data_IF_115554035778
#
_entry.id   IF_115554035778
#
_cell.length_a   1.000
_cell.length_b   1.000
_cell.length_c   1.000
_cell.angle_alpha   90.00
_cell.angle_beta   90.00
_cell.angle_gamma   90.00
#
_symmetry.space_group_name_H-M   'P 1'
#
loop_
_entity.id
_entity.type
_entity.pdbx_description
1 polymer ?
#
# COMPACT_ATOMS: atom_id res chain seq x y z
N UNK A 1 -19.31 14.37 2.47
CA UNK A 1 -17.97 14.68 2.37
C UNK A 1 -17.84 15.37 0.80
N UNK A 2 -17.43 16.63 0.45
CA UNK A 2 -16.53 16.85 -1.07
C UNK A 2 -15.58 15.86 -1.19
N UNK A 3 -15.38 14.76 -2.03
CA UNK A 3 -14.73 14.17 -2.84
C UNK A 3 -13.16 14.87 -3.24
N UNK A 4 -11.98 14.22 -2.75
CA UNK A 4 -11.06 14.93 -3.38
C UNK A 4 -10.87 14.89 -4.87
N UNK A 5 -10.25 15.43 -5.56
CA UNK A 5 -9.90 15.21 -6.64
C UNK A 5 -8.53 15.91 -7.49
N UNK A 6 -7.30 14.56 -7.89
CA UNK A 6 -6.44 14.95 -8.41
C UNK A 6 -6.89 16.35 -9.22
N UNK A 7 -5.71 16.62 -10.70
CA UNK A 7 -6.07 17.72 -11.67
C UNK A 7 -6.31 17.03 -12.56
N UNK A 8 -5.70 15.76 -13.10
CA UNK A 8 -5.94 15.20 -13.88
C UNK A 8 -7.58 14.51 -14.12
N UNK A 9 -8.29 14.73 -12.57
CA UNK A 9 -9.38 14.18 -12.74
C UNK A 9 -10.61 15.41 -12.92
N UNK A 10 -10.62 16.73 -12.82
CA UNK A 10 -11.12 17.67 -13.52
C UNK A 10 -12.54 17.51 -13.97
N UNK A 11 -12.31 16.66 -15.60
CA UNK A 11 -13.04 16.34 -16.49
C UNK A 11 -14.44 15.31 -15.97
N UNK A 12 -13.70 14.36 -14.95
CA UNK A 12 -14.69 13.54 -14.26
C UNK A 12 -15.04 14.16 -12.74
N UNK A 13 -14.80 15.15 -12.29
CA UNK A 13 -15.45 15.79 -11.01
C UNK A 13 -16.71 16.86 -11.78
N UNK A 14 -16.10 17.46 -12.80
CA UNK A 14 -16.91 18.45 -13.83
C UNK A 14 -18.38 17.67 -14.22
N UNK A 15 -18.24 16.87 -14.38
CA UNK A 15 -19.64 15.32 -14.96
C UNK A 15 -20.20 15.17 -14.00
N UNK A 16 -19.40 14.63 -12.50
CA UNK A 16 -20.22 14.51 -11.16
C UNK A 16 -20.78 15.37 -10.94
N UNK A 17 -20.30 16.81 -10.60
CA UNK A 17 -20.93 17.71 -10.22
C UNK A 17 -22.35 17.83 -10.91
N UNK A 18 -22.14 18.09 -12.29
CA UNK A 18 -23.42 17.86 -13.16
C UNK A 18 -24.64 16.98 -13.02
N UNK A 19 -24.17 15.86 -12.78
CA UNK A 19 -24.87 14.75 -12.08
C UNK A 19 -25.61 14.99 -10.47
N UNK A 20 -24.87 15.45 -9.86
CA UNK A 20 -25.41 15.42 -8.49
C UNK A 20 -26.60 16.97 -8.42
N UNK A 21 -26.08 17.98 -9.20
CA UNK A 21 -27.11 19.15 -9.88
C UNK A 21 -28.53 18.42 -10.37
N UNK A 22 -28.09 17.89 -11.26
CA UNK A 22 -29.53 16.93 -12.43
C UNK A 22 -30.56 16.41 -11.32
N UNK A 23 -29.13 15.31 -10.26
CA UNK A 23 -30.47 14.34 -9.48
C UNK A 23 -30.81 15.38 -8.69
N UNK A 24 -30.52 16.40 -7.94
CA UNK A 24 -31.59 17.31 -7.12
C UNK A 24 -32.61 17.71 -7.97
N UNK A 25 -32.45 18.27 -8.80
CA UNK A 25 -33.35 18.87 -9.32
C UNK A 25 -34.55 18.10 -9.81
N UNK A 26 -33.96 16.34 -10.13
CA UNK A 26 -35.58 15.74 -10.49
C UNK A 26 -36.06 15.46 -8.92
N UNK A 27 -35.55 15.29 -7.72
CA UNK A 27 -36.02 14.84 -6.79
C UNK A 27 -36.35 15.99 -6.69
N UNK A 28 -36.64 17.39 -6.80
CA UNK A 28 -37.12 18.51 -6.35
C UNK A 28 -38.78 18.63 -7.25
N UNK A 29 -39.16 17.47 -7.75
CA UNK A 29 -40.48 17.81 -8.69
C UNK A 29 -40.40 18.22 -9.92
N UNK A 30 -39.37 18.28 -10.50
CA UNK A 30 -38.80 19.02 -12.07
C UNK A 30 -39.05 17.40 -13.06
N UNK A 31 -39.28 17.74 -14.61
CA UNK A 31 -39.25 16.72 -15.47
C UNK A 31 -38.48 15.10 -14.96
N UNK A 32 -39.21 14.63 -15.89
CA UNK A 32 -38.08 13.32 -15.43
C UNK A 32 -36.57 13.23 -16.39
N UNK A 33 -35.80 13.23 -15.66
CA UNK A 33 -34.09 13.60 -16.28
C UNK A 33 -33.64 11.79 -16.25
N UNK A 34 -34.04 10.83 -15.58
CA UNK A 34 -33.38 9.85 -15.52
C UNK A 34 -32.84 9.50 -16.66
N UNK A 35 -33.18 8.90 -17.96
CA UNK A 35 -32.52 8.94 -19.54
C UNK A 35 -31.04 9.88 -19.75
N UNK A 36 -31.62 10.84 -19.10
CA UNK A 36 -30.10 12.27 -18.86
C UNK A 36 -29.03 11.93 -18.18
N UNK A 37 -29.57 11.34 -16.42
CA UNK A 37 -28.81 11.19 -15.36
C UNK A 37 -27.71 9.97 -15.88
N UNK A 38 -28.50 8.43 -16.57
CA UNK A 38 -27.63 7.64 -16.73
C UNK A 38 -27.18 7.35 -17.90
N UNK A 39 -27.23 8.39 -19.18
CA UNK A 39 -26.43 8.86 -19.85
C UNK A 39 -25.16 9.38 -19.64
N UNK A 40 -25.28 10.30 -18.81
CA UNK A 40 -24.37 11.21 -17.90
C UNK A 40 -23.83 10.36 -16.91
N UNK A 41 -23.91 9.30 -16.51
CA UNK A 41 -23.31 8.26 -15.77
C UNK A 41 -22.11 7.16 -16.15
N UNK A 42 -22.88 6.74 -17.24
CA UNK A 42 -22.07 6.16 -18.51
C UNK A 42 -21.17 6.48 -18.66
N UNK A 43 -21.18 7.70 -19.29
CA UNK A 43 -20.16 8.67 -19.99
C UNK A 43 -19.35 9.03 -18.72
N UNK A 44 -19.15 9.44 -17.72
CA UNK A 44 -18.71 9.46 -16.86
C UNK A 44 -17.49 8.37 -16.27
N UNK A 45 -18.43 7.26 -16.41
CA UNK A 45 -17.35 5.80 -16.18
C UNK A 45 -16.67 5.94 -17.11
N UNK A 46 -16.98 5.52 -18.42
CA UNK A 46 -16.21 5.81 -19.76
C UNK A 46 -15.04 6.51 -19.39
N UNK A 47 -15.30 8.10 -19.21
CA UNK A 47 -14.05 8.90 -18.88
C UNK A 47 -13.08 8.53 -18.06
N UNK A 48 -13.73 7.96 -17.10
CA UNK A 48 -12.76 7.37 -15.48
C UNK A 48 -12.03 6.18 -16.21
N UNK A 49 -12.92 5.50 -16.89
CA UNK A 49 -11.96 4.23 -17.30
C UNK A 49 -10.69 4.39 -18.25
N UNK A 50 -11.03 5.19 -18.94
CA UNK A 50 -9.95 5.86 -20.21
C UNK A 50 -8.87 6.60 -19.44
N UNK A 51 -8.99 7.74 -18.93
CA UNK A 51 -8.52 8.41 -17.62
C UNK A 51 -6.87 7.58 -17.04
N UNK A 52 -7.98 6.60 -16.27
CA UNK A 52 -6.99 5.82 -15.49
C UNK A 52 -6.11 4.35 -16.27
N UNK A 53 -6.46 4.05 -17.50
CA UNK A 53 -5.71 3.29 -18.03
C UNK A 53 -4.56 4.36 -19.13
N UNK A 54 -4.62 5.64 -18.89
CA UNK A 54 -3.81 6.18 -19.59
C UNK A 54 -2.49 7.07 -18.07
N UNK A 55 -2.46 6.56 -17.23
CA UNK A 55 -1.88 7.39 -16.41
C UNK A 55 -0.52 7.37 -16.43
N UNK A 56 -0.13 8.45 -16.16
CA UNK A 56 2.02 8.15 -16.58
C UNK A 56 2.02 8.34 -15.22
N UNK A 57 3.67 7.98 -14.97
CA UNK A 57 4.21 6.79 -13.58
C UNK A 57 4.26 8.71 -11.99
N UNK A 58 4.30 9.97 -12.77
CA UNK A 58 3.49 11.17 -11.87
C UNK A 58 2.64 10.94 -11.57
N UNK A 59 1.22 10.90 -12.46
CA UNK A 59 0.06 10.41 -11.73
C UNK A 59 -0.29 9.28 -11.23
N UNK A 60 0.26 8.15 -11.51
CA UNK A 60 0.44 7.35 -10.49
C UNK A 60 1.27 7.74 -9.35
N UNK A 61 1.97 8.38 -9.02
CA UNK A 61 2.17 8.59 -7.65
C UNK A 61 1.24 9.73 -7.01
N UNK A 62 0.76 10.48 -7.89
CA UNK A 62 -0.41 11.02 -6.99
C UNK A 62 -1.37 10.52 -6.54
N UNK A 63 -2.05 9.31 -7.47
CA UNK A 63 -3.21 8.15 -6.75
C UNK A 63 -2.68 7.19 -5.45
N UNK A 64 -1.11 7.12 -5.63
CA UNK A 64 -0.92 6.14 -4.81
C UNK A 64 -1.14 6.73 -3.15
N UNK A 65 -0.66 8.65 -3.35
CA UNK A 65 -0.77 9.37 -2.17
C UNK A 65 -2.11 9.87 -1.70
N UNK A 66 -2.71 9.31 -2.97
CA UNK A 66 -4.57 9.92 -2.60
C UNK A 66 -5.17 9.80 -1.31
N UNK A 67 -5.22 11.18 -0.45
CA UNK A 67 -6.03 10.96 1.05
C UNK A 67 -7.11 9.69 1.73
N UNK A 68 -7.68 9.96 0.07
CA UNK A 68 -8.94 9.27 0.43
C UNK A 68 -8.86 7.56 -0.14
N UNK A 69 -7.31 6.95 -0.42
CA UNK A 69 -7.10 5.90 -0.44
C UNK A 69 -7.32 4.82 1.12
N UNK A 70 -7.65 3.51 1.21
CA UNK A 70 -7.98 2.47 1.47
C UNK A 70 -6.18 2.65 2.68
N UNK A 71 -6.73 3.01 4.21
CA UNK A 71 -5.65 2.71 4.71
C UNK A 71 -5.33 1.44 5.81
N UNK A 72 -4.34 0.91 6.25
CA UNK A 72 -3.73 -0.07 6.26
C UNK A 72 -5.26 -0.50 7.98
N UNK A 73 -5.59 0.29 8.76
CA UNK A 73 -7.04 0.00 9.96
C UNK A 73 -8.22 -0.25 8.73
N UNK A 74 -8.66 0.01 7.43
CA UNK A 74 -9.41 -0.23 6.73
C UNK A 74 -9.30 -1.50 5.86
N UNK A 75 -8.12 -2.07 5.28
CA UNK A 75 -8.03 -3.27 5.27
C UNK A 75 -8.04 -4.56 6.50
N UNK A 76 -7.62 -4.19 7.91
CA UNK A 76 -7.58 -4.99 8.68
C UNK A 76 -9.56 -5.14 9.02
N UNK A 77 -10.53 -3.80 9.24
CA UNK A 77 -11.41 -4.19 9.46
C UNK A 77 -12.22 -4.53 8.67
N UNK A 78 -11.99 -4.68 7.42
CA UNK A 78 -12.31 -5.72 6.11
C UNK A 78 -12.37 -6.82 5.85
N UNK A 79 -11.04 -7.67 6.38
CA UNK A 79 -10.35 -8.29 5.79
C UNK A 79 -10.05 -9.29 7.19
N UNK A 80 -9.89 -8.62 8.20
CA UNK A 80 -9.48 -9.43 9.81
C UNK A 80 -10.61 -9.38 10.66
N UNK A 81 -11.15 -10.93 10.97
CA UNK A 81 -12.04 -11.05 11.91
C UNK A 81 -11.33 -11.19 13.58
N UNK A 82 -11.56 -10.57 14.88
CA UNK A 82 -11.54 -10.87 15.75
C UNK A 82 -9.99 -10.15 15.98
N UNK A 83 -9.44 -8.94 15.18
CA UNK A 83 -8.27 -8.35 15.56
C UNK A 83 -8.16 -8.03 17.05
N UNK A 84 -6.87 -8.07 17.43
CA UNK A 84 -6.09 -8.25 18.58
C UNK A 84 -4.84 -7.10 17.95
N UNK A 85 -5.20 -5.84 18.43
CA UNK A 85 -3.46 -4.92 18.15
C UNK A 85 -2.26 -5.08 19.56
N UNK A 86 -1.78 -5.39 19.15
CA UNK A 86 -0.54 -5.86 19.98
C UNK A 86 0.71 -4.86 19.95
N UNK A 87 0.73 -3.85 20.59
CA UNK A 87 1.29 -2.19 21.06
C UNK A 87 2.46 -2.56 21.14
N UNK A 88 3.45 -2.02 20.77
CA UNK A 88 4.90 -1.42 21.78
C UNK A 88 6.16 -2.59 21.29
N UNK A 89 7.21 -2.25 21.35
CA UNK A 89 8.67 -2.70 20.69
C UNK A 89 9.07 -3.84 22.14
N UNK A 90 8.39 -3.50 23.80
CA UNK A 90 9.06 -4.10 24.67
C UNK A 90 10.72 -4.04 25.24
N UNK A 91 11.03 -2.65 24.57
CA UNK A 91 12.41 -1.98 24.69
C UNK A 91 12.69 -0.61 25.02
N UNK A 92 11.71 0.00 24.17
CA UNK A 92 11.66 1.43 24.60
C UNK A 92 10.10 2.29 24.47
N UNK A 93 9.15 1.75 23.79
CA UNK A 93 8.16 2.68 23.62
C UNK A 93 6.82 1.95 22.23
N UNK A 94 5.73 2.50 22.23
CA UNK A 94 4.90 2.57 20.97
C UNK A 94 5.40 3.26 19.94
N UNK A 95 5.48 3.11 18.66
CA UNK A 95 5.19 3.45 17.25
C UNK A 95 3.74 3.06 16.63
N UNK A 96 3.03 4.41 16.81
CA UNK A 96 1.32 3.99 15.89
C UNK A 96 1.78 4.37 14.83
N UNK A 97 2.64 4.79 13.76
CA UNK A 97 3.03 4.80 12.19
C UNK A 97 3.22 3.01 11.69
N UNK A 98 3.42 2.71 12.75
CA UNK A 98 2.98 0.66 12.22
C UNK A 98 1.83 0.40 13.07
N UNK A 99 1.38 -0.44 12.70
CA UNK A 99 -0.09 -0.98 13.91
C UNK A 99 -0.15 -2.54 12.97
N UNK A 100 -0.03 -3.80 14.25
CA UNK A 100 -0.29 -4.67 13.77
C UNK A 100 -0.60 -5.63 14.94
N UNK A 101 -0.84 -6.95 14.82
CA UNK A 101 -1.80 -8.04 16.24
C UNK A 101 -1.53 -9.40 15.15
N UNK A 102 -2.59 -9.78 15.89
CA UNK A 102 -3.36 -11.06 16.23
C UNK A 102 -4.81 -10.45 15.03
N UNK A 103 -5.18 -11.68 14.44
CA UNK A 103 -6.52 -11.76 13.71
C UNK A 103 -6.83 -13.11 13.15
N UNK A 104 -7.78 -13.65 12.63
CA UNK A 104 -8.37 -14.31 11.27
C UNK A 104 -8.70 -13.86 10.30
N UNK A 105 -8.10 -14.14 9.38
CA UNK A 105 -8.54 -13.99 7.94
C UNK A 105 -8.92 -15.09 7.25
N UNK A 106 -10.38 -14.77 7.14
CA UNK A 106 -10.96 -16.14 6.50
C UNK A 106 -11.17 -17.56 7.03
N UNK A 107 -11.16 -17.40 8.36
CA UNK A 107 -10.95 -18.41 9.57
C UNK A 107 -9.66 -19.12 10.01
N UNK A 108 -8.47 -18.27 9.28
CA UNK A 108 -7.21 -18.67 9.21
C UNK A 108 -6.55 -17.84 10.45
N UNK A 109 -5.85 -18.40 11.75
CA UNK A 109 -5.30 -17.69 12.48
C UNK A 109 -3.97 -16.89 11.70
N UNK A 110 -4.02 -15.49 11.61
CA UNK A 110 -2.90 -14.93 11.33
C UNK A 110 -2.13 -13.87 11.97
N UNK A 111 -0.62 -13.00 11.54
CA UNK A 111 -0.68 -12.01 12.52
C UNK A 111 -0.49 -11.13 11.03
N UNK A 112 -1.15 -9.81 11.74
CA UNK A 112 -1.15 -8.77 10.33
C UNK A 112 -0.19 -8.11 10.93
N UNK A 113 -0.12 -6.68 10.25
CA UNK A 113 1.15 -5.55 10.60
C UNK A 113 1.06 -4.67 9.32
N UNK A 114 0.98 -3.19 9.47
CA UNK A 114 1.52 -2.24 8.24
C UNK A 114 1.76 -0.82 8.76
N UNK A 115 2.11 -0.37 7.75
CA UNK A 115 1.97 1.31 7.92
C UNK A 115 0.94 1.76 8.12
N UNK A 116 0.31 2.64 9.10
CA UNK A 116 -0.81 3.24 9.43
C UNK A 116 -0.33 5.04 9.00
N UNK A 117 -1.11 5.87 7.84
CA UNK A 117 -0.97 6.98 7.71
C UNK A 117 -2.11 8.19 8.52
N UNK A 118 -3.50 7.57 8.79
CA UNK A 118 -4.40 8.51 9.11
C UNK A 118 -5.14 8.92 8.23
N UNK A 119 -6.71 9.46 8.65
CA UNK A 119 -7.19 9.75 7.31
C UNK A 119 -7.56 11.34 7.45
N UNK A 120 -7.08 11.88 8.72
CA UNK A 120 -7.45 13.31 9.24
C UNK A 120 -5.90 14.16 9.95
N UNK A 121 -6.22 15.24 9.79
CA UNK A 121 -4.99 15.69 10.43
C UNK A 121 -4.46 15.56 12.33
N UNK A 122 -5.43 15.00 12.53
CA UNK A 122 -5.28 14.79 14.07
C UNK A 122 -4.63 13.23 14.05
N UNK A 123 -5.50 12.19 12.97
CA UNK A 123 -4.36 10.80 12.74
C UNK A 123 -3.15 10.33 12.11
N UNK A 124 -3.03 11.23 11.24
CA UNK A 124 -2.16 11.73 10.62
C UNK A 124 -0.70 12.03 11.60
N UNK A 125 -1.06 13.10 12.35
CA UNK A 125 0.24 13.52 13.51
C UNK A 125 0.11 11.97 14.53
N UNK A 126 -0.81 11.21 14.76
CA UNK A 126 -0.67 10.20 15.38
C UNK A 126 0.43 9.23 15.04
N UNK A 127 0.09 8.97 13.82
CA UNK A 127 0.61 7.89 13.69
C UNK A 127 1.80 8.17 12.25
N UNK A 128 2.43 9.41 12.80
CA UNK A 128 3.54 10.36 12.02
C UNK A 128 3.66 10.10 10.69
N UNK A 129 2.12 9.98 9.66
CA UNK A 129 2.22 9.79 8.26
C UNK A 129 2.75 8.96 7.71
N UNK A 130 2.84 7.46 8.69
CA UNK A 130 3.14 6.07 8.16
C UNK A 130 4.99 6.32 8.16
N UNK A 131 5.29 7.33 8.46
CA UNK A 131 6.90 6.90 8.96
C UNK A 131 6.91 6.68 10.13
N UNK A 132 8.03 5.08 10.13
CA UNK A 132 8.05 4.67 11.63
C UNK A 132 9.50 4.88 12.03
N UNK A 133 9.21 5.00 13.33
CA UNK A 133 10.11 4.86 14.04
C UNK A 133 11.11 4.17 14.23
N UNK A 134 12.47 3.92 15.17
CA UNK A 134 12.46 2.40 15.18
C UNK A 134 12.30 1.79 16.48
N UNK A 135 10.82 1.96 16.99
CA UNK A 135 9.55 1.18 17.85
C UNK A 135 9.22 0.66 16.89
N UNK A 136 8.82 1.27 15.91
CA UNK A 136 7.55 0.52 14.82
C UNK A 136 8.44 -0.64 14.19
N UNK A 137 9.66 -0.63 13.73
CA UNK A 137 10.50 -2.18 12.97
C UNK A 137 10.22 -2.91 14.09
N UNK A 138 11.07 -2.75 15.65
CA UNK A 138 11.33 -3.84 16.26
C UNK A 138 9.91 -4.36 16.96
N UNK A 139 8.53 -3.47 17.02
CA UNK A 139 7.53 -4.53 17.20
C UNK A 139 7.21 -5.17 16.01
N UNK A 140 7.59 -5.14 15.00
CA UNK A 140 7.25 -5.70 13.60
C UNK A 140 8.18 -6.67 13.72
N UNK A 141 9.62 -6.91 14.10
CA UNK A 141 10.47 -8.11 14.38
C UNK A 141 9.77 -9.28 15.88
N UNK A 142 9.18 -8.39 16.59
CA UNK A 142 8.20 -8.76 17.34
C UNK A 142 7.39 -10.13 17.00
N UNK A 143 6.18 -9.06 16.42
CA UNK A 143 5.08 -9.79 15.43
C UNK A 143 5.61 -10.64 14.72
N UNK A 144 6.55 -10.61 14.05
CA UNK A 144 7.20 -12.10 13.24
C UNK A 144 7.70 -13.23 14.00
N UNK A 145 8.47 -12.81 15.26
CA UNK A 145 8.79 -13.79 15.99
C UNK A 145 7.09 -14.43 16.75
N UNK A 146 6.58 -13.51 16.98
CA UNK A 146 5.64 -14.50 17.75
C UNK A 146 4.49 -15.60 16.35
N UNK A 147 4.61 -14.61 15.44
CA UNK A 147 4.38 -15.65 14.30
C UNK A 147 4.77 -17.04 14.20
N UNK A 148 6.13 -16.97 14.06
CA UNK A 148 7.08 -17.74 13.75
C UNK A 148 6.73 -19.09 15.00
N UNK A 149 7.09 -18.50 16.18
CA UNK A 149 6.41 -19.58 17.38
C UNK A 149 5.29 -20.04 17.20
N UNK A 150 4.20 -19.41 17.09
CA UNK A 150 2.36 -20.07 16.57
C UNK A 150 2.37 -20.54 15.33
N UNK A 151 3.44 -20.42 14.08
CA UNK A 151 3.45 -21.06 13.10
C UNK A 151 1.91 -20.33 12.42
N UNK A 152 2.26 -19.00 12.29
CA UNK A 152 1.27 -18.57 11.55
C UNK A 152 1.43 -17.54 10.70
N UNK A 153 0.59 -17.41 9.47
CA UNK A 153 1.17 -16.84 8.48
C UNK A 153 1.28 -15.46 8.69
N UNK A 154 1.94 -14.51 7.91
CA UNK A 154 1.88 -12.51 8.31
C UNK A 154 1.61 -12.35 6.93
N UNK A 155 1.06 -11.63 7.29
CA UNK A 155 0.48 -10.46 5.98
C UNK A 155 1.00 -8.76 6.31
N UNK A 156 1.20 -8.67 5.59
CA UNK A 156 1.86 -7.15 5.83
C UNK A 156 1.79 -6.18 4.75
N UNK A 157 1.52 -4.98 5.43
CA UNK A 157 1.15 -4.01 4.40
C UNK A 157 1.42 -2.78 4.41
N UNK A 158 2.35 -2.55 3.26
CA UNK A 158 3.23 -1.29 2.91
C UNK A 158 2.80 0.16 2.41
N UNK A 159 2.51 1.15 3.22
CA UNK A 159 2.02 2.33 3.07
C UNK A 159 3.00 3.81 3.65
N UNK A 160 4.39 4.04 3.36
CA UNK A 160 4.76 4.64 3.41
C UNK A 160 5.72 5.31 2.40
N UNK A 161 5.95 7.34 3.33
CA UNK A 161 6.78 7.40 2.19
C UNK A 161 8.48 7.04 2.34
N UNK A 162 8.62 6.72 3.35
CA UNK A 162 10.33 6.10 3.78
C UNK A 162 10.27 5.96 5.73
N UNK A 163 10.43 6.07 6.46
CA UNK A 163 11.19 6.08 7.81
C UNK A 163 11.53 7.32 8.21
N UNK A 164 11.19 7.19 9.65
CA UNK A 164 11.67 8.57 10.17
C UNK A 164 12.27 9.18 10.06
N UNK A 165 13.02 10.36 9.64
CA UNK A 165 14.40 10.61 9.02
C UNK A 165 14.80 11.43 10.53
N UNK A 166 14.05 11.71 11.67
CA UNK A 166 14.78 12.90 12.62
C UNK A 166 15.92 12.40 13.66
N UNK A 167 16.17 13.02 14.45
CA UNK A 167 17.69 12.83 15.25
C UNK A 167 17.30 11.77 16.66
N UNK A 168 15.81 12.44 16.89
CA UNK A 168 15.99 11.00 17.62
C UNK A 168 15.72 9.46 17.42
N UNK A 169 14.87 9.47 15.96
CA UNK A 169 15.33 8.22 15.36
C UNK A 169 16.81 7.39 15.15
N UNK A 170 17.83 8.02 14.91
CA UNK A 170 18.81 8.05 14.36
C UNK A 170 19.71 7.24 16.02
N UNK A 171 19.12 8.47 16.67
CA UNK A 171 19.73 8.07 18.54
C UNK A 171 19.26 6.62 19.13
N UNK A 172 18.23 5.99 18.51
CA UNK A 172 17.16 5.46 19.07
C UNK A 172 18.19 4.10 18.16
N UNK A 173 18.99 3.57 17.12
CA UNK A 173 19.18 2.91 15.96
C UNK A 173 17.83 2.86 14.60
N UNK A 174 17.95 3.86 13.90
CA UNK A 174 16.53 3.25 12.54
C UNK A 174 17.44 2.79 11.61
N UNK A 175 18.43 2.69 11.69
CA UNK A 175 18.96 1.97 10.49
C UNK A 175 19.44 0.19 10.97
N UNK A 176 19.66 0.08 12.42
CA UNK A 176 19.55 -1.22 12.96
C UNK A 176 18.24 -1.88 13.16
N UNK A 177 17.31 -1.26 13.23
CA UNK A 177 15.51 -1.54 13.71
C UNK A 177 15.54 -1.48 12.11
N UNK A 178 15.41 -1.29 10.74
CA UNK A 178 14.97 -1.52 9.45
C UNK A 178 16.07 -2.99 9.12
N UNK A 179 17.27 -2.75 9.45
CA UNK A 179 17.90 -4.32 9.57
C UNK A 179 17.46 -5.45 9.66
N UNK A 180 17.08 -5.10 11.23
CA UNK A 180 17.11 -6.36 11.88
C UNK A 180 15.05 -6.53 11.20
N UNK A 181 14.46 -5.83 11.43
CA UNK A 181 13.61 -6.26 10.70
C UNK A 181 12.92 -7.39 9.15
N UNK A 182 14.05 -6.39 8.31
CA UNK A 182 14.44 -7.03 6.65
C UNK A 182 15.34 -8.40 7.24
N UNK A 183 15.96 -8.69 7.98
CA UNK A 183 16.62 -10.08 8.61
C UNK A 183 15.79 -10.81 9.23
N UNK A 184 14.76 -10.48 10.00
CA UNK A 184 13.78 -11.16 10.61
C UNK A 184 12.69 -11.75 9.16
N UNK A 185 12.37 -10.89 8.34
CA UNK A 185 11.42 -11.35 6.97
C UNK A 185 12.19 -12.14 6.46
N UNK A 186 13.19 -12.37 5.85
CA UNK A 186 14.35 -12.97 5.28
C UNK A 186 14.37 -14.22 5.65
N UNK A 187 14.38 -14.59 7.04
CA UNK A 187 14.46 -15.95 7.89
C UNK A 187 13.44 -16.37 8.29
N UNK A 188 12.40 -15.80 8.60
CA UNK A 188 11.21 -16.40 9.03
C UNK A 188 10.44 -17.53 8.22
N UNK A 189 10.51 -18.82 9.37
CA UNK A 189 9.74 -19.88 8.89
C UNK A 189 7.97 -19.99 8.73
N UNK A 190 7.31 -18.94 8.55
CA UNK A 190 6.12 -18.95 8.10
C UNK A 190 6.34 -18.22 6.68
N UNK A 191 4.78 -18.29 6.15
CA UNK A 191 4.37 -17.38 4.97
C UNK A 191 4.16 -16.33 5.25
N UNK A 192 5.02 -15.46 4.15
CA UNK A 192 4.44 -13.77 4.21
C UNK A 192 4.30 -13.17 2.94
N UNK A 193 3.26 -12.29 2.87
CA UNK A 193 2.76 -11.89 1.61
C UNK A 193 2.90 -10.39 2.57
N UNK A 194 3.44 -9.17 1.72
CA UNK A 194 3.62 -8.02 1.90
C UNK A 194 2.94 -7.68 0.65
N UNK A 195 2.05 -6.64 0.62
CA UNK A 195 1.28 -6.15 -0.32
C UNK A 195 1.65 -4.22 -0.15
N UNK A 196 2.06 -3.75 -1.38
CA UNK A 196 2.02 -2.78 -1.23
C UNK A 196 0.63 -1.60 -1.59
N UNK A 197 -0.03 -1.10 -0.50
CA UNK A 197 -1.19 -0.24 -1.07
C UNK A 197 -0.94 0.99 -1.21
N UNK A 198 -0.04 1.92 -1.51
CA UNK A 198 -0.03 3.37 -1.48
C UNK A 198 1.48 3.77 -2.34
N UNK A 199 2.39 4.02 -1.44
CA UNK A 199 3.64 4.62 -1.31
C UNK A 199 4.43 3.40 -0.76
N UNK A 200 5.31 2.67 -1.00
CA UNK A 200 6.14 1.65 -1.07
C UNK A 200 7.50 2.75 -0.95
N UNK A 201 8.15 3.35 0.15
CA UNK A 201 9.30 4.26 0.24
C UNK A 201 10.18 3.93 1.18
N UNK A 202 11.48 3.40 0.45
CA UNK A 202 12.82 3.18 0.81
C UNK A 202 13.08 2.08 2.06
N UNK A 203 13.60 2.57 2.76
CA UNK A 203 14.04 1.41 4.37
C UNK A 203 12.96 0.84 4.79
N UNK A 204 11.86 2.39 4.90
CA UNK A 204 10.50 1.67 5.41
C UNK A 204 9.98 0.79 5.14
N UNK A 205 9.80 0.43 3.40
CA UNK A 205 8.68 -0.33 2.71
C UNK A 205 9.60 -1.51 2.66
N UNK A 206 11.15 -1.58 2.67
CA UNK A 206 11.95 -3.03 2.60
C UNK A 206 11.77 -3.78 3.93
N UNK A 207 11.56 -2.93 5.31
CA UNK A 207 11.92 -3.31 6.26
C UNK A 207 10.31 -4.36 7.04
N UNK A 208 9.20 -3.94 5.70
CA UNK A 208 7.98 -5.12 6.30
C UNK A 208 7.68 -5.60 4.89
N UNK A 209 8.84 -5.93 3.40
CA UNK A 209 8.16 -6.89 1.85
C UNK A 209 9.61 -6.83 1.98
N UNK A 210 10.29 -7.89 2.87
CA UNK A 210 10.97 -8.96 2.53
C UNK A 210 10.23 -10.58 2.86
N UNK A 211 9.41 -10.52 2.05
CA UNK A 211 8.55 -11.97 2.28
C UNK A 211 8.50 -12.48 0.97
N UNK A 212 7.12 -13.88 0.91
CA UNK A 212 7.55 -14.87 -0.14
C UNK A 212 6.92 -14.49 -1.26
N UNK A 213 5.75 -13.31 -1.32
CA UNK A 213 5.26 -12.74 -2.41
C UNK A 213 5.06 -11.62 -1.81
N UNK A 214 5.65 -10.06 -2.65
CA UNK A 214 5.81 -9.17 -2.93
C UNK A 214 4.39 -8.51 -3.67
N UNK A 215 3.02 -8.40 -3.26
CA UNK A 215 1.94 -7.83 -4.36
C UNK A 215 2.22 -6.46 -4.02
N UNK A 216 1.76 -5.82 -5.19
CA UNK A 216 1.38 -4.24 -5.68
C UNK A 216 -0.44 -3.80 -6.09
N UNK A 217 -0.55 -3.10 -5.74
CA UNK A 217 -1.86 -2.29 -6.27
C UNK A 217 -1.58 -1.43 -7.32
N UNK A 218 -2.67 -2.01 -8.26
CA UNK A 218 -2.48 -0.91 -10.05
C UNK A 218 -2.07 0.15 -9.54
N UNK A 219 -2.17 0.88 -9.05
CA UNK A 219 -1.55 2.65 -8.88
C UNK A 219 -0.73 2.87 -8.17
N UNK A 220 -0.18 1.98 -7.23
CA UNK A 220 0.40 2.32 -6.02
C UNK A 220 2.06 2.21 -6.56
N UNK A 221 3.27 2.83 -5.71
CA UNK A 221 4.53 2.98 -6.79
C UNK A 221 5.35 2.01 -5.24
N UNK A 222 6.03 1.85 -5.61
CA UNK A 222 7.78 1.24 -4.80
C UNK A 222 8.59 1.53 -5.70
N UNK A 223 9.79 2.19 -4.47
CA UNK A 223 10.72 3.18 -4.79
C UNK A 223 11.86 3.07 -3.86
N UNK A 224 12.76 3.73 -3.75
CA UNK A 224 14.31 3.66 -3.17
C UNK A 224 14.06 5.13 -2.52
N UNK A 225 13.48 5.93 -3.13
CA UNK A 225 13.27 7.49 -2.84
C UNK A 225 12.60 8.18 -3.33
N UNK A 226 11.48 9.58 -2.91
CA UNK A 226 10.39 9.86 -3.59
C UNK A 226 11.06 10.76 -4.94
N UNK A 227 10.09 10.54 -6.25
CA UNK A 227 11.06 11.62 -7.24
C UNK A 227 11.00 12.92 -7.30
N UNK A 228 10.66 13.55 -5.80
CA UNK A 228 10.89 15.02 -5.44
C UNK A 228 12.24 14.54 -5.05
N UNK A 229 12.85 14.04 -4.13
CA UNK A 229 13.91 13.23 -3.99
C UNK A 229 15.37 13.20 -4.68
N UNK A 230 14.39 12.01 -5.92
CA UNK A 230 15.14 12.11 -7.05
C UNK A 230 15.74 13.40 -7.35
N UNK A 231 14.81 14.10 -8.01
CA UNK A 231 14.81 15.25 -8.77
C UNK A 231 15.56 16.51 -8.05
N UNK A 232 15.48 16.42 -6.82
CA UNK A 232 16.39 17.17 -6.17
C UNK A 232 18.10 17.10 -6.31
N UNK A 233 18.56 15.35 -6.09
CA UNK A 233 19.74 15.08 -6.00
C UNK A 233 20.22 14.93 -7.34
N UNK A 234 19.32 14.55 -8.18
CA UNK A 234 20.16 14.87 -9.71
C UNK A 234 19.94 15.99 -10.39
N UNK A 235 19.13 16.84 -10.35
CA UNK A 235 19.01 18.07 -11.04
C UNK A 235 19.24 19.54 -9.85
N UNK A 236 19.35 19.26 -8.67
CA UNK A 236 19.06 20.28 -7.46
C UNK A 236 17.58 21.22 -8.36
N UNK A 237 16.58 20.70 -8.50
CA UNK A 237 15.31 20.81 -8.70
C UNK A 237 14.06 19.75 -7.97
N UNK A 238 13.28 20.07 -7.11
CA UNK A 238 12.51 19.79 -6.54
C UNK A 238 11.27 19.51 -7.48
N UNK A 239 11.26 20.53 -8.24
CA UNK A 239 9.89 20.57 -9.12
C UNK A 239 9.96 19.60 -10.48
N UNK A 240 11.24 18.80 -10.35
CA UNK A 240 11.33 18.16 -12.14
C UNK A 240 10.84 17.05 -11.28
N UNK A 241 10.10 17.00 -10.24
CA UNK A 241 9.32 15.14 -9.84
C UNK A 241 8.98 14.70 -11.25
N UNK A 242 7.90 15.46 -11.62
CA UNK A 242 7.34 14.23 -13.15
C UNK A 242 8.83 13.29 -13.73
N UNK A 243 9.62 14.47 -13.89
CA UNK A 243 10.78 14.10 -15.00
C UNK A 243 11.24 12.86 -14.22
N UNK A 244 11.84 12.94 -12.72
CA UNK A 244 12.13 12.07 -12.34
C UNK A 244 11.23 10.28 -12.19
N UNK A 245 10.13 10.83 -11.77
CA UNK A 245 8.87 9.57 -11.99
C UNK A 245 8.99 8.44 -12.88
N UNK A 246 8.73 9.66 -14.58
CA UNK A 246 9.59 8.43 -15.56
C UNK A 246 10.79 8.12 -15.32
N UNK A 247 11.74 8.19 -14.75
CA UNK A 247 12.68 8.01 -15.24
C UNK A 247 13.26 6.71 -14.18
N UNK A 248 12.53 6.71 -13.20
CA UNK A 248 12.72 5.79 -12.49
C UNK A 248 11.92 4.78 -11.74
N UNK A 249 10.95 3.90 -13.19
CA UNK A 249 10.94 2.80 -13.32
C UNK A 249 9.87 2.21 -12.10
N UNK A 250 9.00 3.13 -11.46
CA UNK A 250 8.64 2.76 -9.57
C UNK A 250 6.96 2.40 -10.08
N UNK A 251 6.48 2.11 -11.01
CA UNK A 251 4.74 1.68 -11.16
C UNK A 251 4.57 1.04 -11.09
N UNK A 252 3.80 -0.06 -11.00
CA UNK A 252 3.40 -1.61 -10.45
C UNK A 252 3.64 -2.24 -12.00
N UNK A 253 3.46 -1.90 -13.33
CA UNK A 253 4.26 -2.71 -14.83
C UNK A 253 5.60 -2.77 -14.75
N UNK A 254 6.28 -1.69 -14.18
CA UNK A 254 7.30 -1.48 -14.34
C UNK A 254 8.64 -2.30 -13.15
N UNK A 255 7.66 -2.27 -11.92
CA UNK A 255 8.13 -3.65 -11.19
C UNK A 255 7.57 -4.85 -11.15
N UNK A 256 6.69 -5.13 -11.92
CA UNK A 256 6.77 -6.52 -12.36
C UNK A 256 7.66 -6.93 -13.45
N UNK A 257 7.62 -6.24 -14.54
CA UNK A 257 8.43 -6.01 -15.18
C UNK A 257 9.89 -6.96 -14.33
N UNK A 258 10.14 -5.79 -13.93
CA UNK A 258 11.37 -6.43 -13.56
C UNK A 258 11.72 -7.61 -12.06
N UNK A 259 10.92 -8.12 -11.73
CA UNK A 259 11.00 -9.53 -11.05
C UNK A 259 10.70 -8.78 -9.70
N UNK A 260 10.35 -7.11 -9.47
CA UNK A 260 10.75 -6.72 -7.87
C UNK A 260 9.71 -7.31 -7.17
N UNK A 261 8.20 -7.30 -7.91
CA UNK A 261 6.72 -7.63 -7.33
C UNK A 261 6.55 -8.92 -8.25
N UNK A 262 5.93 -9.69 -7.25
CA UNK A 262 5.43 -10.57 -7.79
C UNK A 262 3.87 -10.60 -8.71
N UNK A 263 3.00 -9.76 -8.04
CA UNK A 263 1.58 -9.71 -8.73
C UNK A 263 1.41 -8.35 -8.53
N UNK A 264 0.61 -7.67 -9.74
CA UNK A 264 -0.07 -6.47 -10.03
C UNK A 264 -1.63 -6.72 -9.24
N UNK A 265 -2.59 -6.15 -8.03
CA UNK A 265 -3.55 -5.85 -8.22
C UNK A 265 -4.84 -4.94 -8.67
N UNK A 266 -5.20 -5.64 -9.50
CA UNK A 266 -5.82 -4.75 -10.00
C UNK A 266 -7.19 -3.87 -8.85
N UNK A 267 -6.85 -2.16 -9.26
CA UNK A 267 -7.79 -1.47 -8.49
C UNK A 267 -9.42 -1.38 -9.51
N UNK A 268 -10.61 -1.08 -8.73
CA UNK A 268 -11.68 -0.43 -9.26
C UNK A 268 -11.24 0.88 -10.32
N UNK A 269 -12.01 1.24 -11.38
CA UNK A 269 -11.89 2.24 -12.10
C UNK A 269 -12.30 4.14 -11.14
N UNK A 270 -11.24 4.28 -11.46
CA UNK A 270 -11.20 5.42 -10.61
C UNK A 270 -10.02 5.55 -9.03
N UNK A 271 -9.41 4.22 -9.26
CA UNK A 271 -8.16 3.27 -8.01
C UNK A 271 -8.79 3.40 -6.92
N UNK A 272 -8.04 2.80 -6.21
CA UNK A 272 -8.53 1.90 -4.58
C UNK A 272 -9.83 2.77 -3.82
N UNK A 273 -9.61 4.28 -3.95
CA UNK A 273 -10.31 5.17 -3.19
C UNK A 273 -11.78 5.37 -3.78
N UNK A 274 -12.05 5.12 -5.16
CA UNK A 274 -13.08 5.13 -5.40
C UNK A 274 -14.04 4.36 -5.64
N UNK A 275 -13.80 3.11 -4.68
CA UNK A 275 -14.80 1.69 -4.47
C UNK A 275 -13.65 1.14 -3.22
N UNK A 276 -13.86 1.88 -1.85
CA UNK A 276 -12.99 1.07 -0.83
C UNK A 276 -13.21 -0.25 -0.10
N UNK A 277 -14.53 -0.78 -0.76
CA UNK A 277 -14.83 -2.24 -0.28
C UNK A 277 -14.50 -3.27 -1.17
N UNK A 278 -15.08 -2.96 -2.67
CA UNK A 278 -14.10 -3.55 -3.76
C UNK A 278 -12.68 -4.36 -3.53
N UNK A 279 -12.19 -2.65 -3.33
CA UNK A 279 -10.59 -2.93 -3.45
C UNK A 279 -10.21 -3.54 -2.82
N UNK A 280 -10.57 -3.87 -1.33
CA UNK A 280 -10.81 -4.82 0.20
C UNK A 280 -10.64 -6.06 -0.41
N UNK A 281 -12.22 -6.38 -0.62
CA UNK A 281 -12.42 -7.70 -1.35
C UNK A 281 -11.68 -8.12 -2.28
N UNK A 282 -11.22 -7.62 -3.46
CA UNK A 282 -10.30 -8.02 -4.75
C UNK A 282 -9.07 -8.01 -3.42
N UNK A 283 -8.50 -7.25 -2.86
CA UNK A 283 -7.04 -7.97 -2.40
C UNK A 283 -7.27 -9.03 -1.28
N UNK A 284 -8.45 -9.30 -0.67
CA UNK A 284 -8.68 -10.41 0.13
C UNK A 284 -8.77 -11.94 -0.74
N UNK A 285 -9.11 -11.54 -1.97
CA UNK A 285 -9.39 -12.89 -2.47
C UNK A 285 -7.79 -13.21 -3.42
N UNK A 286 -7.34 -12.44 -3.33
CA UNK A 286 -5.83 -12.52 -4.13
C UNK A 286 -4.72 -12.98 -2.67
N UNK A 287 -4.82 -12.61 -1.44
CA UNK A 287 -4.33 -12.99 -0.50
C UNK A 287 -4.34 -14.39 -0.05
N UNK A 288 -6.11 -14.97 0.03
CA UNK A 288 -6.48 -16.13 0.07
C UNK A 288 -5.88 -17.35 -0.85
N UNK A 289 -5.44 -17.16 -2.29
CA UNK A 289 -4.95 -17.46 -3.16
C UNK A 289 -3.35 -17.89 -3.12
N UNK A 290 -2.79 -16.50 -2.74
CA UNK A 290 -1.36 -16.61 -2.22
C UNK A 290 -1.07 -17.61 -1.33
N UNK A 291 -1.73 -17.25 -0.05
CA UNK A 291 -1.59 -18.23 1.49
C UNK A 291 -1.84 -19.81 0.74
N UNK A 292 -2.80 -20.25 0.26
CA UNK A 292 -3.20 -21.51 -0.33
C UNK A 292 -2.10 -22.08 -1.10
N UNK A 293 -1.35 -20.91 -2.13
CA UNK A 293 -0.34 -21.63 -2.78
C UNK A 293 0.84 -21.62 -2.03
N UNK A 294 0.98 -21.52 -0.87
CA UNK A 294 2.12 -21.55 -0.14
C UNK A 294 1.72 -22.58 1.41
N UNK A 295 0.75 -23.29 1.14
CA UNK A 295 -0.31 -24.05 2.30
C UNK A 295 0.89 -25.47 2.35
N UNK A 296 1.68 -25.96 1.41
CA UNK A 296 2.03 -26.60 1.41
C UNK A 296 3.65 -27.05 1.27
N UNK A 297 4.02 -25.48 1.35
CA UNK A 297 5.85 -25.37 1.86
C UNK A 297 6.19 -25.70 2.99
N UNK A 298 7.35 -26.61 3.40
CA UNK A 298 8.07 -26.51 4.71
C UNK A 298 8.23 -25.53 4.98
N UNK A 299 8.88 -24.90 6.08
CA UNK A 299 9.33 -23.94 6.95
C UNK A 299 10.45 -23.68 5.90
N UNK A 300 11.17 -24.68 5.67
CA UNK A 300 12.41 -24.45 5.10
C UNK A 300 12.20 -24.36 3.46
N UNK A 301 11.57 -24.78 2.88
CA UNK A 301 11.21 -24.31 1.61
C UNK A 301 10.61 -22.77 1.81
N UNK A 302 9.75 -22.48 2.42
CA UNK A 302 9.72 -21.24 2.87
C UNK A 302 10.58 -19.98 2.30
N UNK A 303 11.64 -20.70 3.54
CA UNK A 303 12.83 -19.79 3.30
C UNK A 303 13.96 -19.59 2.26
N UNK A 304 14.06 -20.60 1.81
CA UNK A 304 14.77 -20.63 0.30
C UNK A 304 13.64 -20.42 -0.92
N UNK A 305 13.09 -20.42 -0.54
CA UNK A 305 11.94 -19.92 -1.77
C UNK A 305 11.96 -17.94 -1.68
N UNK A 306 12.04 -17.70 -0.52
CA UNK A 306 12.33 -15.87 0.01
C UNK A 306 13.81 -15.83 -0.62
N UNK A 307 14.34 -16.28 -0.30
CA UNK A 307 16.05 -15.82 -0.56
C UNK A 307 16.41 -16.18 -1.92
N UNK A 308 15.52 -17.40 -2.99
CA UNK A 308 16.06 -17.54 -4.30
C UNK A 308 15.60 -16.59 -5.43
N UNK A 309 13.62 -15.81 -4.51
CA UNK A 309 13.45 -14.05 -5.20
C UNK A 309 14.25 -13.26 -5.29
N UNK A 310 15.05 -13.28 -3.66
CA UNK A 310 15.97 -11.50 -3.57
C UNK A 310 16.90 -12.06 -4.73
N UNK A 311 17.88 -13.30 -4.43
CA UNK A 311 19.12 -13.83 -5.98
C UNK A 311 18.25 -13.56 -7.32
N UNK A 312 17.26 -13.79 -7.28
CA UNK A 312 16.70 -13.82 -8.93
C UNK A 312 16.42 -12.51 -9.25
N UNK A 313 16.20 -11.08 -8.40
CA UNK A 313 16.19 -10.00 -8.72
C UNK A 313 17.42 -9.38 -9.91
N UNK A 314 17.22 -8.62 -10.63
CA UNK A 314 18.36 -8.30 -11.41
C UNK A 314 19.38 -8.81 -12.30
N UNK A 315 18.70 -10.41 -12.51
CA UNK A 315 18.61 -11.53 -13.40
C UNK A 315 18.02 -11.54 -14.20
N UNK A 316 16.84 -11.10 -13.92
CA UNK A 316 15.52 -11.09 -14.95
C UNK A 316 15.32 -9.24 -14.88
N UNK A 317 15.28 -9.18 -16.75
CA UNK A 317 14.69 -8.01 -16.56
C UNK A 317 15.65 -6.87 -17.00
N UNK A 318 17.26 -7.53 -16.98
CA UNK A 318 18.23 -5.86 -17.53
C UNK A 318 18.91 -6.40 -18.75
N UNK A 319 17.74 -7.56 -19.49
CA UNK A 319 18.18 -7.37 -21.07
C UNK A 319 17.13 -7.20 -21.83
#
# INVERSE_FOLDING_TARGET
>A
MMRHYLEFERPIADLEAKIEELSALSQSGGANLDVELDALRQRTEVLRRETYSRLDPWQKTLVARHPERPHLVDYISGLIEDFVELRGDRKFGDDQAIVGGLGRFRGQSVVVMGHEKGHDTATRLKHNFGMARPEGYRKAVRLMEMAEQFGLPVLTFVDTAGAYPGIGAEERGQAEAIARSTEKGLTLRVPVIATVTGEGGSGGAIALAAANRVLILEHSIYSVISPEGAASILWHDGSRAKDAADQMKITAPDLLKMGIVDRIVEEPAGGAHSDPEVMIETLGNVLEKELQAMSFLSPDQLVEQRAQRFYDIGRKGLS
#
